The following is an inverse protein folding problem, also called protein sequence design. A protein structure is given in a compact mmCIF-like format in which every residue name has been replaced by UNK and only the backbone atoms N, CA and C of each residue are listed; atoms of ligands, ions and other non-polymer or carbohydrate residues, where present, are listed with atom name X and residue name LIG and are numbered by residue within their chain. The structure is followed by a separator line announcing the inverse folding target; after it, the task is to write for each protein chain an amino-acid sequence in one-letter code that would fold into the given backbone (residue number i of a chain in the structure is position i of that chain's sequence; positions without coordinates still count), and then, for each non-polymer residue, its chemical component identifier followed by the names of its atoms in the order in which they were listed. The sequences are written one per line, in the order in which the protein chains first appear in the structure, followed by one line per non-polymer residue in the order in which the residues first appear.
data_IF_795502141586
#
_entry.id   IF_795502141586
#
_cell.length_a   1.000
_cell.length_b   1.000
_cell.length_c   1.000
_cell.angle_alpha   90.00
_cell.angle_beta   90.00
_cell.angle_gamma   90.00
#
_symmetry.space_group_name_H-M   'P 1'
#
loop_
_entity.id
_entity.type
_entity.pdbx_description
1 polymer ?
#
# COMPACT_ATOMS: atom_id res chain seq x y z
N UNK A 1 18.36 18.26 -34.47
CA UNK A 1 19.06 17.33 -33.08
C UNK A 1 17.41 16.94 -32.13
N UNK A 2 17.04 15.73 -32.25
CA UNK A 2 15.85 15.06 -31.50
C UNK A 2 16.10 14.89 -29.95
N UNK A 3 16.21 16.00 -28.93
CA UNK A 3 16.12 15.97 -27.86
C UNK A 3 15.07 14.37 -27.55
N UNK A 4 15.87 13.01 -27.58
CA UNK A 4 15.36 12.39 -26.74
C UNK A 4 14.83 12.26 -25.47
N UNK A 5 13.30 12.22 -25.59
CA UNK A 5 12.54 12.48 -23.81
C UNK A 5 12.76 10.63 -23.47
N UNK A 6 13.70 11.92 -22.24
CA UNK A 6 13.97 10.70 -20.99
C UNK A 6 12.34 9.49 -20.86
N UNK A 7 12.46 8.68 -20.03
CA UNK A 7 11.42 7.82 -19.40
C UNK A 7 10.81 8.51 -18.68
N UNK A 8 9.18 8.20 -19.28
CA UNK A 8 8.30 8.94 -18.81
C UNK A 8 8.40 8.26 -16.96
N UNK A 9 8.45 9.50 -16.48
CA UNK A 9 8.18 9.23 -14.52
C UNK A 9 6.68 8.30 -14.00
N UNK A 10 6.92 7.61 -13.96
CA UNK A 10 5.16 6.68 -13.36
C UNK A 10 4.67 8.00 -12.06
N UNK A 11 3.53 8.58 -12.15
CA UNK A 11 3.06 8.84 -10.62
C UNK A 11 1.58 7.91 -10.04
N UNK A 12 2.21 7.24 -9.20
CA UNK A 12 1.42 6.29 -8.56
C UNK A 12 0.20 7.61 -7.31
N UNK A 13 -0.81 7.29 -7.63
CA UNK A 13 -1.96 7.56 -6.28
C UNK A 13 -2.64 6.94 -5.38
N UNK A 14 -2.25 7.21 -4.23
CA UNK A 14 -2.82 7.14 -3.27
C UNK A 14 -4.56 6.92 -2.83
N UNK A 15 -4.72 5.46 -2.42
CA UNK A 15 -6.37 5.48 -2.54
C UNK A 15 -6.71 4.46 -0.63
N UNK A 16 -7.65 5.22 -0.23
CA UNK A 16 -8.02 4.42 1.38
C UNK A 16 -7.45 5.44 1.92
N UNK A 17 -7.55 5.61 3.37
CA UNK A 17 -7.38 4.10 4.27
C UNK A 17 -9.01 3.14 3.98
N UNK A 18 -8.51 2.35 3.78
CA UNK A 18 -10.03 1.58 3.65
C UNK A 18 -9.99 0.19 5.29
N UNK A 19 -11.13 -0.04 5.71
CA UNK A 19 -11.40 -0.65 6.57
C UNK A 19 -11.87 -1.99 6.01
N UNK A 20 -10.77 -3.23 6.42
CA UNK A 20 -10.94 -4.53 6.55
C UNK A 20 -11.97 -4.82 7.44
N UNK A 21 -13.15 -5.54 6.76
CA UNK A 21 -13.91 -6.03 8.09
C UNK A 21 -13.53 -7.49 8.94
N UNK A 22 -13.76 -7.69 9.95
CA UNK A 22 -12.98 -8.54 10.71
C UNK A 22 -14.87 -9.29 11.10
N UNK A 23 -14.44 -11.02 11.27
CA UNK A 23 -15.35 -10.99 11.83
C UNK A 23 -15.69 -10.36 13.42
N UNK A 24 -17.19 -10.87 13.92
CA UNK A 24 -17.17 -10.61 15.51
C UNK A 24 -16.00 -11.58 16.24
N UNK A 25 -15.65 -10.75 17.16
CA UNK A 25 -14.28 -11.46 18.03
C UNK A 25 -13.55 -12.18 17.70
N UNK A 26 -13.09 -11.76 16.65
CA UNK A 26 -11.79 -12.29 15.31
C UNK A 26 -11.30 -11.68 15.24
N UNK A 27 -9.66 -11.73 15.42
CA UNK A 27 -8.55 -11.10 14.99
C UNK A 27 -7.93 -11.30 13.92
N UNK A 28 -8.48 -12.24 12.82
CA UNK A 28 -8.25 -13.34 11.70
C UNK A 28 -8.89 -12.74 10.55
N UNK A 29 -8.36 -12.38 9.79
CA UNK A 29 -8.73 -11.93 8.03
C UNK A 29 -8.65 -13.31 7.49
N UNK A 30 -9.77 -13.58 7.12
CA UNK A 30 -9.68 -14.98 6.33
C UNK A 30 -9.92 -14.48 4.83
N UNK A 31 -10.08 -15.17 3.94
CA UNK A 31 -10.41 -14.98 2.35
C UNK A 31 -11.56 -14.48 2.06
N UNK A 32 -12.71 -14.83 2.92
CA UNK A 32 -14.07 -14.37 2.74
C UNK A 32 -14.12 -12.76 3.09
N UNK A 33 -13.32 -12.34 4.51
CA UNK A 33 -13.18 -11.18 4.43
C UNK A 33 -12.55 -10.18 3.15
N UNK A 34 -11.64 -10.77 3.05
CA UNK A 34 -10.99 -9.96 1.74
C UNK A 34 -11.45 -10.38 0.53
N UNK A 35 -12.44 -11.15 -0.19
CA UNK A 35 -13.66 -11.17 -1.29
C UNK A 35 -14.42 -10.18 -0.82
N UNK A 36 -15.30 -10.22 0.39
CA UNK A 36 -16.58 -9.06 0.81
C UNK A 36 -15.54 -7.83 0.18
N UNK A 37 -14.63 -7.83 0.96
CA UNK A 37 -13.58 -5.93 0.81
C UNK A 37 -13.68 -5.49 -0.54
N UNK A 38 -13.31 -6.59 -1.68
CA UNK A 38 -13.16 -6.02 -3.46
C UNK A 38 -14.42 -6.09 -3.79
N UNK A 39 -15.66 -7.10 -3.34
CA UNK A 39 -17.10 -6.63 -3.60
C UNK A 39 -17.63 -5.11 -2.86
N UNK A 40 -17.25 -4.87 -2.03
CA UNK A 40 -17.68 -3.43 -1.45
C UNK A 40 -16.82 -2.25 -2.33
N UNK A 41 -15.68 -3.01 -2.98
CA UNK A 41 -14.90 -1.72 -3.70
C UNK A 41 -14.33 -2.09 -5.02
N UNK A 42 -15.57 -2.45 -5.94
CA UNK A 42 -15.00 -3.09 -7.29
C UNK A 42 -14.09 -1.89 -8.50
N UNK A 43 -14.16 -0.66 -7.76
CA UNK A 43 -13.39 0.30 -8.35
C UNK A 43 -11.69 -0.02 -8.26
N UNK A 44 -11.29 -0.31 -7.03
CA UNK A 44 -9.83 -0.46 -6.80
C UNK A 44 -9.41 -2.50 -7.70
N UNK A 45 -10.29 -3.09 -8.01
CA UNK A 45 -10.00 -4.47 -7.77
C UNK A 45 -9.13 -5.03 -8.52
N UNK A 46 -9.43 -4.61 -9.92
CA UNK A 46 -8.43 -4.50 -11.22
C UNK A 46 -7.30 -3.97 -10.89
N UNK A 47 -6.57 -2.70 -10.36
CA UNK A 47 -5.74 -1.96 -10.46
C UNK A 47 -4.88 -2.56 -10.17
N UNK A 48 -3.45 -2.10 -9.75
CA UNK A 48 -1.95 -2.36 -9.63
C UNK A 48 -1.45 -1.77 -8.95
N UNK A 49 -0.10 -2.32 -8.18
CA UNK A 49 0.62 -0.92 -7.52
C UNK A 49 1.22 -1.71 -6.03
N UNK A 50 1.75 -1.02 -5.44
CA UNK A 50 1.98 -1.36 -4.18
C UNK A 50 0.88 -1.37 -2.90
N UNK A 51 0.55 -1.62 -1.32
CA UNK A 51 -0.20 -1.59 -0.64
C UNK A 51 0.54 -1.94 0.69
N UNK A 52 -0.22 -1.05 1.67
CA UNK A 52 0.44 -0.88 2.96
C UNK A 52 -1.08 -1.21 3.89
N UNK A 53 -0.65 -2.44 4.48
CA UNK A 53 -1.88 -3.11 5.34
C UNK A 53 -0.81 -2.66 6.83
N UNK A 54 -1.92 -1.71 7.57
CA UNK A 54 -1.68 -1.12 8.85
C UNK A 54 -3.22 -1.31 9.84
N UNK A 55 -2.46 -1.10 10.98
CA UNK A 55 -3.87 -1.00 12.26
C UNK A 55 -3.79 0.43 12.53
N UNK A 56 -5.39 0.98 13.04
CA UNK A 56 -5.96 2.43 13.55
C UNK A 56 -6.22 1.88 14.74
N UNK A 57 -5.55 2.92 16.02
CA UNK A 57 -5.59 3.11 17.22
C UNK A 57 -5.53 3.93 17.72
N UNK A 58 -6.46 4.55 18.77
CA UNK A 58 -5.92 5.73 19.28
C UNK A 58 -5.50 6.92 18.83
N UNK A 59 -5.74 7.40 17.64
CA UNK A 59 -6.04 8.71 17.03
C UNK A 59 -4.98 8.09 15.70
N UNK A 60 -4.10 7.29 15.64
CA UNK A 60 -2.94 7.07 15.12
C UNK A 60 -3.20 5.80 14.13
N UNK A 61 -2.02 5.55 12.92
CA UNK A 61 -1.91 4.39 12.51
C UNK A 61 -0.18 3.69 12.04
N UNK A 62 -0.16 2.31 12.36
CA UNK A 62 0.67 1.68 12.18
C UNK A 62 0.95 0.53 11.04
N UNK A 63 1.86 0.99 9.82
CA UNK A 63 1.79 -0.06 9.31
C UNK A 63 2.72 -1.33 10.17
N UNK A 64 1.79 -2.40 9.35
CA UNK A 64 2.58 -3.62 9.48
C UNK A 64 2.94 -4.61 8.31
N UNK A 65 2.77 -4.52 7.47
CA UNK A 65 3.33 -5.16 6.25
C UNK A 65 2.77 -4.06 4.66
N UNK A 66 3.91 -4.15 4.10
CA UNK A 66 3.67 -3.59 2.55
C UNK A 66 4.19 -4.60 1.65
N UNK A 67 3.28 -4.66 0.91
CA UNK A 67 3.56 -5.79 -0.28
C UNK A 67 3.30 -5.46 -1.78
N UNK A 68 3.22 -6.05 -3.20
CA UNK A 68 3.18 -5.71 -4.13
C UNK A 68 1.97 -6.43 -4.69
N UNK A 69 1.20 -5.54 -5.87
CA UNK A 69 -0.03 -6.12 -6.52
C UNK A 69 0.84 -6.20 -8.05
N UNK A 70 1.38 -7.29 -8.84
CA UNK A 70 1.63 -7.13 -10.45
C UNK A 70 0.41 -7.41 -11.42
N UNK A 71 -0.48 -8.18 -10.75
CA UNK A 71 -1.80 -8.60 -11.92
C UNK A 71 -2.69 -7.71 -11.52
N UNK A 72 -3.61 -7.87 -9.79
CA UNK A 72 -4.09 -7.19 -9.77
C UNK A 72 -4.19 -6.91 -7.94
N UNK A 73 -4.78 -6.42 -7.31
CA UNK A 73 -5.21 -6.00 -6.13
C UNK A 73 -5.98 -7.39 -5.40
N UNK A 74 -7.11 -7.28 -6.08
CA UNK A 74 -7.84 -8.87 -5.57
C UNK A 74 -7.11 -9.96 -5.34
N UNK A 75 -6.44 -10.42 -6.76
CA UNK A 75 -5.17 -11.53 -6.49
C UNK A 75 -4.49 -11.60 -5.66
N UNK A 76 -3.86 -10.66 -5.44
CA UNK A 76 -2.56 -10.71 -4.67
C UNK A 76 -2.80 -10.10 -3.28
N UNK A 77 -3.56 -9.36 -2.58
CA UNK A 77 -4.12 -8.89 -1.36
C UNK A 77 -4.23 -9.62 -0.16
N UNK A 78 -5.21 -10.51 -0.22
CA UNK A 78 -5.27 -11.69 0.11
C UNK A 78 -5.46 -13.17 0.22
N UNK A 79 -4.15 -13.21 -0.54
CA UNK A 79 -3.86 -14.78 -0.52
C UNK A 79 -3.29 -15.65 0.73
N UNK A 80 -3.23 -16.59 1.02
CA UNK A 80 -2.97 -17.16 2.10
C UNK A 80 -1.97 -16.93 3.10
N UNK A 81 -0.55 -16.76 2.18
CA UNK A 81 0.59 -15.98 2.31
C UNK A 81 0.89 -14.37 3.10
N UNK A 82 -0.43 -13.81 2.36
CA UNK A 82 -0.86 -12.30 3.04
C UNK A 82 -1.30 -12.67 4.34
N UNK A 83 -2.66 -13.33 4.46
CA UNK A 83 -3.27 -13.71 5.41
C UNK A 83 -2.77 -13.94 7.08
N UNK A 84 -1.36 -14.94 6.60
CA UNK A 84 -0.99 -15.45 7.62
C UNK A 84 -0.35 -14.30 7.93
N UNK A 85 1.01 -13.42 7.33
CA UNK A 85 1.71 -12.28 7.34
C UNK A 85 0.76 -11.44 8.30
N UNK A 86 -0.47 -10.70 7.83
CA UNK A 86 -1.20 -9.96 8.61
C UNK A 86 -1.81 -10.13 10.17
N UNK A 87 -2.48 -11.77 10.25
CA UNK A 87 -2.01 -11.96 11.35
C UNK A 87 -1.33 -12.45 12.18
N UNK A 88 0.09 -12.61 11.94
CA UNK A 88 1.35 -12.71 12.76
C UNK A 88 1.78 -10.94 13.45
N UNK A 89 1.32 -9.81 12.22
CA UNK A 89 1.32 -8.68 12.13
C UNK A 89 1.04 -8.06 12.89
N UNK A 90 -0.50 -8.47 13.43
CA UNK A 90 -1.69 -8.05 14.15
C UNK A 90 -1.34 -8.70 15.41
N UNK A 91 -0.79 -9.56 15.54
CA UNK A 91 -0.81 -10.67 16.87
C UNK A 91 -0.05 -9.75 18.24
N UNK A 92 0.52 -8.67 17.72
CA UNK A 92 1.41 -7.83 18.46
C UNK A 92 1.01 -6.34 18.99
N UNK A 93 -0.55 -6.09 18.62
CA UNK A 93 -1.11 -5.76 18.91
C UNK A 93 -2.37 -5.75 20.04
N UNK A 94 -2.89 -5.27 21.24
CA UNK A 94 -4.16 -5.94 21.74
C UNK A 94 -5.63 -5.77 21.01
N UNK A 95 -5.22 -4.75 20.17
CA UNK A 95 -6.41 -3.49 19.59
C UNK A 95 -6.40 -2.55 18.55
N UNK A 96 -6.79 -2.65 17.29
CA UNK A 96 -6.54 -1.44 16.36
C UNK A 96 -7.49 -1.94 15.64
N UNK A 97 -7.98 -1.44 14.88
CA UNK A 97 -8.89 -1.64 12.88
C UNK A 97 -7.89 -1.63 12.20
N UNK A 98 -7.95 -3.29 11.23
CA UNK A 98 -7.33 -3.32 10.22
C UNK A 98 -7.40 -2.17 9.01
N UNK A 99 -6.34 -1.84 8.22
CA UNK A 99 -7.27 -0.58 7.25
C UNK A 99 -5.82 -1.33 6.15
N UNK A 100 -6.02 -0.82 5.03
CA UNK A 100 -5.53 -0.97 3.62
C UNK A 100 -5.70 0.51 3.21
N UNK A 101 -3.90 0.67 3.08
CA UNK A 101 -3.91 2.02 2.19
C UNK A 101 -3.50 1.15 0.36
N UNK A 102 -3.80 1.83 -0.59
CA UNK A 102 -3.36 1.21 -2.04
C UNK A 102 -2.43 2.57 -2.78
N UNK A 103 -1.33 2.06 -3.45
CA UNK A 103 -0.97 2.70 -3.66
C UNK A 103 -0.85 2.21 -5.26
N UNK A 104 -1.74 2.82 -6.27
CA UNK A 104 -1.96 2.18 -7.36
C UNK A 104 -1.30 2.80 -8.58
N UNK A 105 -0.88 1.99 -9.60
CA UNK A 105 -0.70 2.79 -10.82
C UNK A 105 -1.92 3.50 -11.25
N UNK A 106 -1.20 4.50 -12.39
CA UNK A 106 -1.84 5.73 -12.93
C UNK A 106 -3.54 4.59 -13.91
N UNK A 107 -4.51 5.31 -13.81
CA UNK A 107 -5.50 4.85 -15.43
C UNK A 107 -5.03 5.19 -16.30
N UNK A 108 -4.81 4.44 -17.42
CA UNK A 108 -4.74 4.62 -18.55
C UNK A 108 -4.01 3.23 -19.74
N UNK A 109 -3.81 3.47 -20.93
CA UNK A 109 -3.76 2.63 -21.63
C UNK A 109 -2.13 2.41 -21.20
N UNK A 110 -1.55 1.13 -21.29
CA UNK A 110 -0.54 0.44 -20.82
C UNK A 110 -0.07 -0.34 -19.40
N UNK A 111 0.67 -1.58 -19.37
CA UNK A 111 1.07 -2.08 -18.33
C UNK A 111 1.91 -1.24 -17.44
N UNK A 112 2.16 -0.93 -16.34
CA UNK A 112 3.30 -0.57 -15.45
C UNK A 112 4.34 -1.38 -15.25
N UNK A 113 5.51 -1.35 -15.83
CA UNK A 113 6.91 -2.35 -15.63
C UNK A 113 6.53 -2.47 -14.25
N UNK A 114 6.59 -4.00 -14.05
CA UNK A 114 6.56 -4.27 -12.84
C UNK A 114 8.16 -4.48 -11.97
N UNK A 115 9.02 -3.71 -12.47
CA UNK A 115 10.46 -3.20 -11.53
C UNK A 115 9.99 -1.78 -11.30
N UNK A 116 9.25 -0.98 -11.74
CA UNK A 116 8.72 -0.12 -10.73
C UNK A 116 8.16 -0.40 -9.94
N UNK A 117 6.63 -1.43 -9.49
CA UNK A 117 6.61 -1.32 -8.74
C UNK A 117 7.00 -2.19 -7.48
N UNK A 118 7.92 -3.00 -7.92
CA UNK A 118 9.03 -3.50 -6.73
C UNK A 118 10.01 -2.40 -6.49
N UNK A 119 9.97 -1.49 -6.91
CA UNK A 119 10.62 -0.17 -6.63
C UNK A 119 10.29 0.43 -5.62
N UNK A 120 8.74 0.67 -5.89
CA UNK A 120 7.53 1.38 -4.68
C UNK A 120 7.65 0.59 -3.90
N UNK A 121 7.36 -0.89 -3.67
CA UNK A 121 7.22 -2.03 -2.34
C UNK A 121 8.61 -1.60 -1.28
N UNK A 122 9.48 -1.81 -2.13
CA UNK A 122 11.16 -1.59 -1.64
C UNK A 122 11.53 -0.08 -0.57
N UNK A 123 11.12 0.48 -1.44
CA UNK A 123 10.50 2.05 -1.01
C UNK A 123 9.83 2.15 0.26
N UNK A 124 8.59 1.86 0.40
CA UNK A 124 7.67 1.91 1.08
C UNK A 124 7.94 0.92 2.47
N UNK A 125 8.82 -0.48 1.92
CA UNK A 125 9.21 -1.18 3.17
C UNK A 125 10.32 -0.34 4.31
N UNK A 126 11.03 0.60 3.41
CA UNK A 126 12.27 0.92 4.18
C UNK A 126 11.67 1.95 4.98
N UNK A 127 10.69 2.79 4.52
CA UNK A 127 9.76 3.83 5.48
C UNK A 127 9.15 3.32 6.25
N UNK A 128 8.16 2.59 6.18
CA UNK A 128 7.08 1.58 7.15
C UNK A 128 8.36 0.48 8.14
N UNK A 129 9.15 0.44 7.96
CA UNK A 129 9.96 0.16 9.21
C UNK A 129 11.13 0.33 9.91
N UNK A 130 11.26 1.95 9.19
CA UNK A 130 11.35 3.50 9.88
C UNK A 130 10.72 3.48 11.08
N UNK A 131 9.17 3.74 11.12
CA UNK A 131 8.07 3.81 11.73
C UNK A 131 7.58 3.02 12.30
N UNK A 132 7.89 1.44 11.78
CA UNK A 132 7.18 0.20 13.14
C UNK A 132 8.78 -0.76 12.64
N UNK A 133 9.62 -0.68 14.16
CA UNK A 133 10.39 -2.04 13.90
C UNK A 133 10.53 -3.91 13.79
N UNK A 134 8.59 -3.83 14.46
CA UNK A 134 8.37 -4.80 13.92
C UNK A 134 7.31 -5.38 12.33
N UNK A 135 7.67 -4.36 11.62
CA UNK A 135 7.26 -4.54 10.52
C UNK A 135 7.58 -6.13 9.66
N UNK A 136 6.77 -6.79 9.18
CA UNK A 136 6.80 -8.34 9.03
C UNK A 136 7.80 -8.40 7.52
N UNK A 137 7.95 -7.19 7.00
CA UNK A 137 9.21 -6.97 5.75
C UNK A 137 10.35 -7.40 6.06
N UNK A 138 11.05 -7.11 4.82
CA UNK A 138 12.46 -7.22 4.68
C UNK A 138 13.05 -6.15 3.83
N UNK A 139 14.11 -5.87 4.00
CA UNK A 139 14.22 -4.22 2.97
C UNK A 139 15.37 -4.22 1.75
N UNK A 140 15.23 -2.84 0.71
CA UNK A 140 15.66 -2.96 -0.12
C UNK A 140 16.13 -1.57 -1.09
N UNK A 141 17.42 -1.22 -1.84
CA UNK A 141 17.21 0.27 -1.99
C UNK A 141 17.83 1.02 -3.50
N UNK A 142 16.99 1.52 -3.97
CA UNK A 142 17.72 2.03 -5.25
C UNK A 142 17.04 3.61 -5.66
N UNK A 143 17.85 4.41 -6.81
CA UNK A 143 16.70 5.28 -7.19
C UNK A 143 15.79 5.05 -7.83
N UNK A 144 14.44 5.41 -7.73
CA UNK A 144 13.39 5.45 -8.07
C UNK A 144 12.51 6.43 -9.30
N UNK A 145 12.44 5.64 -10.86
CA UNK A 145 11.81 5.89 -11.60
C UNK A 145 10.26 6.64 -11.39
N UNK A 146 9.75 6.71 -9.96
CA UNK A 146 8.41 6.86 -9.88
C UNK A 146 8.07 7.71 -8.86
N UNK A 147 6.97 8.41 -8.26
CA UNK A 147 6.69 9.08 -7.36
C UNK A 147 5.17 9.31 -7.01
N UNK A 148 4.56 9.12 -5.57
CA UNK A 148 3.57 8.99 -4.69
C UNK A 148 2.89 10.68 -4.85
N UNK A 149 1.68 10.94 -5.64
CA UNK A 149 1.35 12.30 -5.49
C UNK A 149 1.08 12.38 -3.95
N UNK A 150 1.77 13.75 -4.07
CA UNK A 150 0.91 14.34 -2.37
C UNK A 150 1.57 13.44 -1.29
N UNK A 151 3.13 12.90 -1.56
CA UNK A 151 3.75 12.10 -0.62
C UNK A 151 5.11 12.24 -0.70
N UNK A 152 5.62 11.77 -1.86
CA UNK A 152 7.09 11.87 -1.81
C UNK A 152 7.08 11.82 -3.63
N UNK A 153 8.10 12.66 -3.48
CA UNK A 153 9.00 12.78 -4.99
C UNK A 153 8.40 13.70 -6.51
N UNK A 154 7.25 14.23 -5.49
CA UNK A 154 6.75 15.24 -6.88
C UNK A 154 6.56 16.74 -6.40
N UNK A 155 6.82 17.62 -6.73
CA UNK A 155 6.42 18.94 -6.45
C UNK A 155 5.06 19.48 -6.95
N UNK A 156 4.56 20.06 -6.18
CA UNK A 156 3.14 20.64 -6.17
C UNK A 156 2.17 19.75 -6.60
N UNK A 157 0.88 20.38 -6.79
CA UNK A 157 -0.20 19.94 -6.68
C UNK A 157 -1.20 19.50 -5.59
N UNK A 158 -2.65 19.36 -5.34
CA UNK A 158 -3.40 19.10 -4.23
C UNK A 158 -3.26 17.80 -3.66
N UNK A 159 -3.00 17.75 -2.72
CA UNK A 159 -2.99 16.59 -1.83
C UNK A 159 -3.85 15.74 -1.26
N UNK A 160 -3.87 14.72 -1.40
CA UNK A 160 -5.61 14.23 -0.78
C UNK A 160 -5.67 13.54 0.30
N UNK A 161 -6.45 13.77 0.86
CA UNK A 161 -6.76 13.04 2.39
C UNK A 161 -6.27 11.54 2.62
N UNK A 162 -6.00 11.01 2.28
CA UNK A 162 -5.37 9.53 1.64
C UNK A 162 -4.37 9.89 1.86
N UNK A 163 -3.45 10.36 0.58
CA UNK A 163 -2.40 11.17 0.77
C UNK A 163 -1.49 11.34 2.08
N UNK A 164 -2.09 12.32 2.42
CA UNK A 164 -2.10 13.24 4.39
C UNK A 164 -2.01 12.17 4.84
N UNK A 165 -3.06 11.08 5.05
CA UNK A 165 -2.96 9.55 5.88
C UNK A 165 -2.03 9.23 5.67
N UNK A 166 -1.45 8.54 4.26
CA UNK A 166 -0.16 8.05 4.73
C UNK A 166 1.04 8.29 4.97
N UNK A 167 0.91 9.52 4.56
CA UNK A 167 2.38 10.52 4.98
C UNK A 167 2.67 10.82 6.28
N UNK A 168 1.63 10.44 7.13
CA UNK A 168 1.78 10.58 8.68
C UNK A 168 1.93 9.73 8.94
N UNK A 169 1.20 8.30 8.78
CA UNK A 169 1.17 6.80 8.89
C UNK A 169 2.59 6.56 8.77
N UNK A 170 3.01 6.55 7.93
CA UNK A 170 4.65 6.12 7.32
C UNK A 170 6.00 7.44 7.99
N UNK A 171 5.39 8.21 8.54
CA UNK A 171 6.18 8.98 8.78
C UNK A 171 7.23 10.13 7.43
N UNK A 172 6.52 10.15 6.50
CA UNK A 172 7.16 11.10 5.23
C UNK A 172 7.31 12.44 6.31
N UNK A 173 8.39 13.37 6.11
CA UNK A 173 8.45 14.57 6.33
C UNK A 173 7.83 15.15 4.56
#
# INVERSE_FOLDING_TARGET
MERKKGPKKVTFEVLGPYEIPMPDDSRVITREEGQAFFRAHPHIRNRRGAYVFGLRSGGGMTPIYVGEATRSYDQECFTNDKLLKYAIGMARYEKGTPILFLVASPLGKGRVNVKVIDDLENFLIQNAKAKNPHLVNKTGTKEADWAIQGVVRRKGGKTSASARALRSMMGFE
#
